data_IF_648738824630
#
_entry.id   IF_648738824630
#
_cell.length_a   1.000
_cell.length_b   1.000
_cell.length_c   1.000
_cell.angle_alpha   90.00
_cell.angle_beta   90.00
_cell.angle_gamma   90.00
#
_symmetry.space_group_name_H-M   'P 1'
#
loop_
_entity.id
_entity.type
_entity.pdbx_description
1 polymer ?
#
# COMPACT_ATOMS: atom_id res chain seq x y z
N UNK A 1 0.41 4.32 -16.73
CA UNK A 1 1.42 4.94 -15.08
C UNK A 1 2.52 5.14 -16.10
N UNK A 2 2.95 4.67 -16.49
CA UNK A 2 4.91 4.57 -16.44
C UNK A 2 4.96 5.73 -16.93
N UNK A 3 4.04 5.89 -18.26
CA UNK A 3 4.05 7.11 -19.11
C UNK A 3 4.64 8.90 -18.02
N UNK A 4 3.97 8.58 -16.79
CA UNK A 4 4.16 9.93 -15.70
C UNK A 4 5.02 9.67 -14.54
N UNK A 5 5.21 8.14 -14.12
CA UNK A 5 6.22 7.51 -13.07
C UNK A 5 7.16 7.51 -14.20
N UNK A 6 8.10 7.94 -14.43
CA UNK A 6 9.03 8.16 -14.77
C UNK A 6 10.18 6.69 -13.97
N UNK A 7 10.83 5.87 -14.99
CA UNK A 7 11.82 4.59 -15.28
C UNK A 7 11.42 3.97 -13.39
N UNK A 8 10.26 3.77 -13.31
CA UNK A 8 9.93 3.02 -11.96
C UNK A 8 9.02 2.23 -12.55
N UNK A 9 9.08 1.22 -13.16
CA UNK A 9 7.88 0.11 -13.75
C UNK A 9 7.56 -0.75 -12.61
N UNK A 10 8.34 -1.30 -11.73
CA UNK A 10 8.41 -1.72 -10.47
C UNK A 10 7.35 -1.61 -9.54
N UNK A 11 7.46 -0.12 -9.28
CA UNK A 11 6.96 0.68 -8.17
C UNK A 11 5.16 0.76 -8.59
N UNK A 12 5.37 1.18 -10.35
CA UNK A 12 3.84 0.78 -10.59
C UNK A 12 2.96 -0.87 -10.70
N UNK A 13 3.66 -1.52 -10.91
CA UNK A 13 3.58 -2.71 -10.53
C UNK A 13 3.06 -3.35 -9.38
N UNK A 14 4.21 -2.96 -8.58
CA UNK A 14 3.38 -2.77 -6.97
C UNK A 14 2.03 -2.15 -6.96
N UNK A 15 2.05 -0.93 -6.96
CA UNK A 15 0.67 0.02 -6.56
C UNK A 15 -0.59 -0.95 -7.40
N UNK A 16 -0.12 -1.53 -9.01
CA UNK A 16 -1.18 -2.26 -9.27
C UNK A 16 -1.76 -3.69 -9.01
N UNK A 17 -0.50 -4.18 -8.13
CA UNK A 17 -0.69 -5.27 -7.83
C UNK A 17 -1.41 -5.29 -6.37
N UNK A 18 -1.29 -4.21 -5.14
CA UNK A 18 -1.96 -3.45 -4.36
C UNK A 18 -3.78 -3.53 -4.76
N UNK A 19 -3.62 -2.87 -5.63
CA UNK A 19 -4.93 -2.24 -6.17
C UNK A 19 -6.01 -3.78 -6.80
N UNK A 20 -5.49 -4.80 -7.41
CA UNK A 20 -5.78 -6.01 -7.75
C UNK A 20 -6.02 -6.79 -6.79
N UNK A 21 -4.99 -6.56 -5.63
CA UNK A 21 -5.30 -7.50 -4.28
C UNK A 21 -6.36 -7.03 -3.67
N UNK A 22 -7.12 -5.93 -3.90
CA UNK A 22 -7.95 -4.83 -3.06
C UNK A 22 -7.51 -4.80 -1.48
N UNK A 23 -5.95 -4.57 -1.35
CA UNK A 23 -4.85 -4.29 -0.18
C UNK A 23 -4.89 -3.11 -0.62
N UNK A 24 -3.90 -2.42 0.74
CA UNK A 24 -3.32 -1.02 0.71
C UNK A 24 -1.56 -0.71 0.32
N UNK A 25 -0.94 0.13 0.46
CA UNK A 25 0.24 0.22 0.06
C UNK A 25 0.72 1.35 0.84
N UNK A 26 2.37 1.02 1.29
CA UNK A 26 3.39 1.98 2.29
C UNK A 26 4.03 1.79 0.80
N UNK A 27 4.65 3.58 0.82
CA UNK A 27 5.91 3.99 0.54
C UNK A 27 6.44 4.81 1.01
N UNK A 28 7.85 4.20 1.39
CA UNK A 28 8.81 4.53 2.86
C UNK A 28 9.53 5.81 1.38
N UNK A 29 9.74 6.29 2.04
CA UNK A 29 10.60 7.75 1.13
C UNK A 29 10.96 8.65 1.67
N UNK A 30 12.22 9.23 0.76
CA UNK A 30 12.14 11.11 1.24
C UNK A 30 11.19 11.81 0.61
N UNK A 31 10.87 12.75 0.68
CA UNK A 31 10.07 13.99 0.36
C UNK A 31 10.44 14.18 -1.22
N UNK A 32 9.67 14.45 -2.16
CA UNK A 32 10.28 15.14 -3.37
C UNK A 32 10.28 13.88 -4.68
N UNK A 33 10.52 12.95 -4.19
CA UNK A 33 10.35 11.53 -5.00
C UNK A 33 9.34 11.35 -5.94
N UNK A 34 8.09 11.74 -6.19
CA UNK A 34 6.63 11.60 -6.83
C UNK A 34 5.66 10.90 -6.47
N UNK A 35 5.99 10.17 -4.97
CA UNK A 35 4.67 9.42 -4.33
C UNK A 35 3.55 10.11 -4.47
N UNK A 36 3.15 11.33 -4.47
CA UNK A 36 1.86 12.09 -4.90
C UNK A 36 1.71 12.14 -6.43
N UNK A 37 2.57 11.93 -7.30
CA UNK A 37 2.36 11.89 -8.79
C UNK A 37 1.67 9.77 -8.99
N UNK A 38 2.47 9.35 -7.88
CA UNK A 38 2.16 7.66 -8.70
C UNK A 38 0.89 7.68 -7.93
N UNK A 39 0.36 8.17 -6.28
CA UNK A 39 -1.00 8.02 -6.43
C UNK A 39 -2.25 8.43 -7.19
N UNK A 40 -2.02 9.90 -7.89
CA UNK A 40 -2.40 10.30 -8.85
C UNK A 40 -2.72 9.71 -10.20
N UNK A 41 -1.65 9.02 -10.23
CA UNK A 41 -1.44 8.46 -11.86
C UNK A 41 -2.38 7.35 -11.71
N UNK A 42 -2.40 6.50 -10.94
CA UNK A 42 -2.87 5.44 -10.50
C UNK A 42 -4.98 5.73 -10.58
N UNK A 43 -5.06 6.96 -9.58
CA UNK A 43 -6.46 6.81 -9.60
C UNK A 43 -6.91 7.39 -10.99
N UNK A 44 -6.63 8.46 -12.22
CA UNK A 44 -6.66 8.59 -13.10
C UNK A 44 -7.02 7.57 -14.16
N UNK A 45 -6.23 6.24 -14.06
CA UNK A 45 -5.76 5.36 -14.86
C UNK A 45 -6.88 4.43 -14.89
N UNK A 46 -7.66 4.07 -13.19
CA UNK A 46 -9.01 3.66 -13.10
C UNK A 46 -9.92 4.55 -13.57
N UNK A 47 -10.02 5.77 -13.71
CA UNK A 47 -11.15 6.63 -13.95
C UNK A 47 -11.74 6.49 -12.40
N UNK A 48 -10.85 6.57 -11.70
CA UNK A 48 -11.59 6.62 -9.90
C UNK A 48 -11.27 8.25 -9.35
N UNK A 49 -12.03 8.55 -8.49
CA UNK A 49 -11.79 9.84 -7.78
C UNK A 49 -10.44 9.87 -6.64
N UNK A 50 -9.89 10.74 -6.39
CA UNK A 50 -8.59 10.62 -6.10
C UNK A 50 -8.52 11.95 -4.61
N UNK A 51 -8.01 11.36 -3.40
CA UNK A 51 -8.48 12.29 -2.09
C UNK A 51 -6.32 12.59 -2.04
N UNK A 52 -6.16 13.81 -1.60
CA UNK A 52 -4.99 13.48 -0.59
C UNK A 52 -5.44 13.69 0.59
N UNK A 53 -4.94 13.52 2.13
CA UNK A 53 -4.83 13.44 3.17
C UNK A 53 -3.47 13.80 3.62
N UNK A 54 -3.08 15.17 4.24
CA UNK A 54 -1.52 15.54 4.57
C UNK A 54 -1.86 15.15 6.37
N UNK A 55 -1.12 14.33 6.70
CA UNK A 55 -1.11 14.10 8.01
C UNK A 55 -0.15 15.01 8.51
N UNK A 56 -0.74 15.39 9.78
CA UNK A 56 -0.18 16.79 10.82
C UNK A 56 -0.34 16.59 12.50
N UNK A 57 0.13 16.87 13.32
CA UNK A 57 0.11 16.11 14.73
C UNK A 57 -1.36 16.88 15.06
N UNK A 58 -2.13 18.03 14.23
CA UNK A 58 -3.30 18.84 15.14
C UNK A 58 -4.47 17.83 14.44
N UNK A 59 -4.12 17.13 13.11
CA UNK A 59 -5.27 16.64 12.31
C UNK A 59 -6.28 15.30 13.18
N UNK A 60 -7.63 15.75 13.02
CA UNK A 60 -8.37 14.65 14.10
C UNK A 60 -8.83 14.03 13.26
N UNK A 61 -9.47 12.29 13.65
CA UNK A 61 -10.15 11.06 13.03
C UNK A 61 -11.23 12.14 12.19
N UNK A 62 -12.14 13.00 12.93
CA UNK A 62 -13.32 13.53 12.11
C UNK A 62 -12.87 14.60 10.72
N UNK A 63 -11.57 14.69 10.92
CA UNK A 63 -11.04 15.60 9.12
C UNK A 63 -10.80 14.28 8.21
N UNK A 64 -10.81 13.03 8.58
CA UNK A 64 -10.35 12.24 7.56
C UNK A 64 -11.95 11.33 6.99
N UNK A 65 -12.34 10.74 8.29
CA UNK A 65 -14.03 10.04 8.37
C UNK A 65 -14.92 11.20 7.92
N UNK A 66 -15.16 12.69 8.50
CA UNK A 66 -15.78 12.91 8.38
C UNK A 66 -17.11 13.44 9.05
N UNK A 67 -18.01 13.94 9.41
CA UNK A 67 -18.88 14.72 10.62
C UNK A 67 -19.87 14.83 10.14
N UNK A 68 -20.76 14.67 11.47
CA UNK A 68 -22.46 15.02 11.35
C UNK A 68 -22.33 16.46 11.74
N UNK A 69 -23.01 17.26 10.68
CA UNK A 69 -23.38 18.93 10.90
C UNK A 69 -24.90 19.15 11.03
N UNK A 70 -25.16 20.13 11.67
CA UNK A 70 -26.60 20.43 12.16
C UNK A 70 -26.76 21.88 10.89
N UNK A 71 -27.87 21.59 10.37
CA UNK A 71 -28.22 22.26 9.24
C UNK A 71 -29.50 22.86 9.70
N UNK A 72 -29.25 24.28 9.87
CA UNK A 72 -29.83 25.46 10.75
C UNK A 72 -31.55 25.75 9.72
N UNK A 73 -30.53 25.72 8.84
CA UNK A 73 -31.85 25.70 7.15
C UNK A 73 -32.90 25.01 6.91
N UNK A 74 -32.66 23.68 7.52
CA UNK A 74 -33.53 22.54 6.90
C UNK A 74 -33.56 21.55 8.53
N UNK A 75 -33.12 22.31 9.60
CA UNK A 75 -33.57 21.41 10.95
C UNK A 75 -32.95 20.20 11.03
N UNK A 76 -32.16 19.90 10.30
CA UNK A 76 -31.76 17.93 10.14
C UNK A 76 -30.56 18.20 10.10
N UNK A 77 -29.81 16.76 11.25
CA UNK A 77 -28.44 16.68 10.97
C UNK A 77 -27.98 16.22 9.87
N UNK A 78 -26.70 16.35 9.03
CA UNK A 78 -26.76 16.22 8.10
C UNK A 78 -24.51 15.62 8.17
N UNK A 79 -24.74 14.33 7.53
CA UNK A 79 -23.28 13.88 7.54
C UNK A 79 -22.88 14.30 5.92
N UNK A 80 -21.59 14.68 6.37
CA UNK A 80 -20.43 15.52 5.71
C UNK A 80 -19.29 14.42 5.20
N UNK A 81 -19.34 14.04 3.96
CA UNK A 81 -18.50 12.78 4.24
C UNK A 81 -16.98 13.63 3.92
N UNK A 82 -16.20 12.85 4.79
CA UNK A 82 -14.36 13.34 4.92
C UNK A 82 -13.88 13.08 3.17
N UNK A 83 -12.70 13.53 3.33
CA UNK A 83 -11.50 13.14 1.87
C UNK A 83 -11.55 11.35 1.95
N UNK A 84 -11.47 10.58 2.99
CA UNK A 84 -11.38 9.15 3.24
C UNK A 84 -12.20 8.69 1.79
N UNK A 85 -13.64 9.12 1.01
CA UNK A 85 -14.53 8.76 0.77
C UNK A 85 -13.88 8.82 -0.75
N UNK A 86 -12.99 8.61 -1.20
CA UNK A 86 -12.34 7.96 -2.67
C UNK A 86 -12.31 6.86 -3.11
N UNK A 87 -11.84 6.91 -4.24
CA UNK A 87 -11.31 5.45 -4.39
C UNK A 87 -9.57 4.86 -4.47
N UNK A 88 -9.28 6.53 -4.75
CA UNK A 88 -7.11 6.19 -4.28
C UNK A 88 -7.20 7.57 -2.84
N UNK A 89 -6.45 7.10 -1.85
CA UNK A 89 -6.58 7.83 -1.35
C UNK A 89 -4.70 7.65 -0.54
N UNK A 90 -4.00 9.17 -0.80
CA UNK A 90 -2.75 9.52 -0.47
C UNK A 90 -2.76 9.47 1.08
N UNK A 91 -2.85 8.78 1.99
CA UNK A 91 -2.30 9.08 3.19
C UNK A 91 -1.16 9.92 3.27
N UNK A 92 -0.90 11.14 2.94
CA UNK A 92 0.92 11.88 3.12
C UNK A 92 1.53 11.91 4.97
N UNK A 93 2.35 11.41 4.84
CA UNK A 93 2.87 11.05 6.50
C UNK A 93 2.47 10.84 7.01
N UNK A 94 2.08 9.41 7.12
CA UNK A 94 0.75 8.80 8.25
C UNK A 94 1.39 9.06 9.78
N UNK A 95 2.61 8.67 10.01
CA UNK A 95 3.56 9.13 10.97
C UNK A 95 3.65 10.33 11.40
N UNK A 96 3.13 11.21 10.97
CA UNK A 96 2.88 12.71 11.89
C UNK A 96 1.63 12.89 12.78
N UNK A 97 0.70 12.06 12.46
CA UNK A 97 -0.58 12.52 13.23
C UNK A 97 -0.62 11.63 14.35
N UNK A 98 -1.08 11.83 15.61
CA UNK A 98 -1.50 11.15 16.92
C UNK A 98 -1.87 9.45 15.89
N UNK A 99 -1.56 8.69 17.49
CA UNK A 99 -2.44 7.64 16.86
C UNK A 99 -3.51 7.17 16.65
N UNK A 100 -4.40 8.42 17.74
CA UNK A 100 -5.88 7.88 16.91
C UNK A 100 -6.41 8.50 15.99
N UNK A 101 -5.73 9.35 15.45
CA UNK A 101 -6.27 9.81 13.63
C UNK A 101 -5.76 8.41 12.91
N UNK A 102 -4.53 8.22 13.16
CA UNK A 102 -3.76 7.17 12.33
C UNK A 102 -4.85 5.88 12.45
N UNK A 103 -5.56 5.84 13.78
CA UNK A 103 -6.29 4.49 13.97
C UNK A 103 -7.42 4.46 13.07
N UNK A 104 -8.20 5.32 13.01
CA UNK A 104 -9.23 6.10 12.29
C UNK A 104 -9.02 5.50 10.56
N UNK A 105 -8.31 5.93 10.03
CA UNK A 105 -7.80 6.02 8.95
C UNK A 105 -7.52 4.27 8.36
N UNK A 106 -6.66 3.64 9.13
CA UNK A 106 -5.97 2.16 9.60
C UNK A 106 -7.69 1.15 10.18
N UNK A 107 -8.61 1.71 10.62
CA UNK A 107 -9.88 0.73 11.03
C UNK A 107 -10.48 0.79 9.29
N UNK A 108 -11.16 2.10 9.19
CA UNK A 108 -11.34 2.49 7.59
C UNK A 108 -10.47 1.38 6.76
N UNK A 109 -9.37 1.64 6.26
CA UNK A 109 -9.08 0.58 5.36
C UNK A 109 -9.32 -1.10 5.56
N UNK A 110 -9.25 -1.57 6.82
CA UNK A 110 -10.17 -3.00 7.24
C UNK A 110 -11.63 -3.31 7.35
N UNK A 111 -12.10 -2.17 7.12
CA UNK A 111 -13.63 -2.26 7.24
C UNK A 111 -14.11 -2.25 6.18
N UNK A 112 -13.41 -1.27 5.10
CA UNK A 112 -13.85 -0.73 3.98
C UNK A 112 -14.99 0.28 4.42
N UNK A 113 -15.33 0.87 4.89
CA UNK A 113 -15.97 1.19 5.76
C UNK A 113 -16.18 2.22 7.18
N UNK A 114 -17.09 3.42 7.55
CA UNK A 114 -16.76 4.07 8.61
C UNK A 114 -17.69 4.28 9.26
N UNK A 115 -17.60 4.44 10.64
CA UNK A 115 -18.86 4.38 12.03
C UNK A 115 -19.13 5.68 12.69
N UNK A 116 -19.85 6.33 11.65
CA UNK A 116 -19.90 7.91 12.45
C UNK A 116 -21.25 7.68 13.25
N UNK A 117 -21.71 8.39 14.40
CA UNK A 117 -22.77 8.60 15.03
C UNK A 117 -23.79 6.92 15.28
N UNK A 118 -23.25 5.91 14.76
CA UNK A 118 -23.99 4.61 15.22
C UNK A 118 -24.32 4.24 13.66
N UNK A 119 -24.05 5.31 12.56
CA UNK A 119 -24.50 4.64 11.14
C UNK A 119 -23.29 4.64 10.23
N UNK A 120 -22.96 3.57 10.00
CA UNK A 120 -22.34 2.67 8.89
C UNK A 120 -22.41 3.20 7.47
N UNK A 121 -21.11 3.68 7.53
CA UNK A 121 -20.92 4.71 5.98
C UNK A 121 -19.86 3.87 4.88
N UNK A 122 -20.47 2.79 4.02
CA UNK A 122 -19.27 2.24 2.99
C UNK A 122 -18.51 2.99 2.13
N UNK A 123 -17.45 3.12 2.48
CA UNK A 123 -16.19 3.49 1.33
C UNK A 123 -16.52 3.10 -0.49
N UNK A 124 -15.78 4.00 -1.15
CA UNK A 124 -15.89 3.53 -2.74
C UNK A 124 -15.60 2.16 -3.11
N UNK A 125 -15.83 1.84 -3.99
CA UNK A 125 -15.05 0.15 -4.56
C UNK A 125 -14.73 0.77 -5.92
N UNK A 126 -13.61 -0.01 -6.34
CA UNK A 126 -12.49 -0.36 -5.37
C UNK A 126 -11.89 1.04 -4.80
N UNK A 127 -11.59 0.35 -3.39
CA UNK A 127 -10.88 1.54 -2.72
C UNK A 127 -9.48 0.93 -2.05
N UNK A 128 -8.48 1.82 -2.65
CA UNK A 128 -6.82 1.93 -2.08
C UNK A 128 -6.48 2.88 -0.96
N UNK A 129 -5.80 2.68 -0.13
CA UNK A 129 -5.12 3.78 0.72
C UNK A 129 -3.35 3.40 -0.14
N UNK A 130 -2.72 4.32 -0.70
CA UNK A 130 -1.22 4.95 -1.13
C UNK A 130 -0.94 5.38 0.76
N UNK A 131 -0.18 4.89 1.51
CA UNK A 131 0.25 5.77 2.78
C UNK A 131 1.70 5.88 2.37
N UNK A 132 1.88 7.17 3.11
CA UNK A 132 3.64 7.92 2.96
C UNK A 132 3.95 7.60 4.25
N UNK A 133 5.74 6.94 4.23
CA UNK A 133 6.00 7.32 5.94
C UNK A 133 7.71 8.21 5.14
N UNK A 134 8.35 9.09 6.19
CA UNK A 134 9.57 9.32 5.99
C UNK A 134 10.38 8.69 6.61
N UNK A 135 10.56 7.69 6.69
CA UNK A 135 11.82 6.74 7.26
C UNK A 135 13.34 7.41 8.03
N UNK A 136 13.35 8.74 7.98
CA UNK A 136 14.91 9.66 7.98
C UNK A 136 14.03 10.83 9.11
N UNK A 137 12.60 11.12 9.66
CA UNK A 137 12.59 11.80 10.72
C UNK A 137 11.58 11.21 11.39
N UNK A 138 12.56 11.46 12.66
CA UNK A 138 12.33 10.93 14.26
C UNK A 138 11.48 12.16 14.75
N UNK A 139 11.60 13.31 14.68
CA UNK A 139 11.18 14.34 15.68
C UNK A 139 9.62 14.76 15.30
N UNK A 140 9.06 14.43 16.21
CA UNK A 140 7.60 15.50 16.16
C UNK A 140 6.35 13.89 15.60
N UNK A 141 7.16 12.45 15.36
CA UNK A 141 6.29 11.75 14.62
C UNK A 141 5.74 10.47 15.60
N UNK A 142 4.97 9.78 14.88
CA UNK A 142 4.46 8.66 15.66
C UNK A 142 4.64 7.52 14.99
N UNK A 143 5.65 6.39 15.39
CA UNK A 143 5.63 5.16 14.42
C UNK A 143 4.65 4.24 14.55
N UNK A 144 4.09 3.53 13.61
CA UNK A 144 3.04 2.81 13.13
C UNK A 144 3.98 1.20 14.15
N UNK A 145 2.92 0.53 15.22
CA UNK A 145 3.36 -0.69 15.57
C UNK A 145 3.03 -1.42 14.77
N UNK A 146 3.47 -2.43 14.31
CA UNK A 146 3.45 -3.80 13.54
C UNK A 146 2.39 -4.20 13.28
N UNK A 147 1.68 -4.32 14.00
CA UNK A 147 -0.11 -4.79 14.11
C UNK A 147 -0.89 -3.71 13.26
N UNK A 148 -0.21 -2.25 12.81
CA UNK A 148 -1.03 -1.72 12.31
C UNK A 148 -0.32 -1.51 10.82
N UNK A 149 1.05 -1.67 10.47
CA UNK A 149 1.91 -1.99 9.32
C UNK A 149 1.09 -3.09 8.86
N UNK A 150 1.38 -4.58 9.56
CA UNK A 150 0.48 -5.92 8.53
C UNK A 150 -0.94 -4.99 8.20
N UNK A 151 -1.96 -4.06 7.58
CA UNK A 151 -3.20 -3.45 7.55
C UNK A 151 -2.02 -3.51 5.58
N UNK A 152 -1.39 -3.07 5.33
CA UNK A 152 -0.63 -2.55 3.79
C UNK A 152 -0.27 -4.12 3.62
N UNK A 153 -0.14 -4.33 2.30
CA UNK A 153 -0.23 -6.12 1.93
C UNK A 153 1.63 -5.50 1.45
N UNK A 154 2.20 -4.46 0.94
CA UNK A 154 3.28 -4.24 0.84
C UNK A 154 4.15 -2.39 1.34
N UNK A 155 5.12 -2.54 1.12
CA UNK A 155 5.99 -1.51 1.42
C UNK A 155 7.28 -2.03 0.57
N UNK A 156 7.46 -0.55 -0.22
CA UNK A 156 8.18 -0.18 -1.18
C UNK A 156 8.55 1.07 -1.09
N UNK A 157 10.03 1.67 -1.90
CA UNK A 157 9.97 3.04 -2.08
C UNK A 157 10.18 3.36 -3.49
N UNK A 158 10.06 4.29 -3.56
CA UNK A 158 10.36 5.25 -4.91
C UNK A 158 11.81 5.09 -5.28
N UNK A 159 12.33 5.60 -4.60
CA UNK A 159 13.75 6.08 -4.44
C UNK A 159 14.20 7.43 -5.52
N UNK A 160 15.26 7.88 -5.68
CA UNK A 160 15.66 9.16 -6.56
C UNK A 160 15.53 8.16 -8.22
N UNK A 161 15.34 9.08 -9.16
CA UNK A 161 15.43 8.57 -10.49
C UNK A 161 17.58 8.73 -10.93
N UNK A 162 17.49 7.96 -11.78
CA UNK A 162 18.97 8.09 -12.33
C UNK A 162 18.81 9.55 -13.23
N UNK A 163 19.91 10.05 -13.43
CA UNK A 163 19.92 11.15 -14.59
C UNK A 163 19.79 11.25 -15.34
N UNK A 164 19.47 10.62 -16.37
CA UNK A 164 19.23 10.19 -17.42
C UNK A 164 17.25 10.39 -17.42
N UNK A 165 17.06 9.62 -16.17
CA UNK A 165 15.21 9.95 -16.28
C UNK A 165 14.95 11.23 -15.14
N UNK A 166 15.53 11.56 -15.09
CA UNK A 166 15.44 13.11 -13.67
C UNK A 166 15.70 13.87 -15.20
N UNK A 167 16.40 13.82 -16.18
CA UNK A 167 15.98 15.14 -17.15
C UNK A 167 15.14 15.18 -17.94
N UNK A 168 14.31 13.67 -17.64
CA UNK A 168 13.17 13.22 -18.65
C UNK A 168 11.90 13.91 -17.77
N UNK A 169 12.29 13.82 -16.66
CA UNK A 169 11.13 14.64 -15.49
C UNK A 169 11.51 15.89 -15.79
N UNK A 170 12.57 16.47 -16.15
CA UNK A 170 12.54 18.41 -15.82
C UNK A 170 11.38 18.49 -17.56
N UNK A 171 11.97 17.83 -18.43
CA UNK A 171 11.37 18.09 -19.85
C UNK A 171 9.77 17.80 -19.51
N UNK A 172 9.32 17.10 -19.34
CA UNK A 172 7.92 16.58 -18.92
C UNK A 172 7.12 17.28 -17.82
N UNK A 173 7.29 18.21 -16.98
CA UNK A 173 7.32 19.00 -16.40
C UNK A 173 6.99 20.21 -16.92
N UNK A 174 7.78 20.75 -17.73
CA UNK A 174 7.69 21.92 -18.60
C UNK A 174 6.35 22.68 -19.29
N UNK A 175 5.51 22.17 -19.42
CA UNK A 175 4.48 22.17 -20.09
C UNK A 175 3.43 22.42 -19.45
N UNK A 176 3.37 21.52 -17.81
CA UNK A 176 2.51 21.53 -16.76
C UNK A 176 2.47 19.99 -16.20
N UNK A 177 1.76 19.82 -15.24
CA UNK A 177 1.42 18.28 -14.29
C UNK A 177 1.20 17.15 -15.54
N UNK A 178 2.30 16.07 -15.63
CA UNK A 178 2.45 15.15 -17.09
C UNK A 178 1.05 14.36 -16.17
N UNK A 179 0.63 14.16 -15.30
CA UNK A 179 -0.77 13.23 -14.87
C UNK A 179 -1.85 13.64 -15.44
N UNK A 180 -1.83 15.32 -15.43
CA UNK A 180 -3.36 15.31 -16.26
C UNK A 180 -3.71 15.20 -17.51
N UNK A 181 -2.69 14.80 -18.03
CA UNK A 181 -2.87 14.11 -19.84
C UNK A 181 -2.70 12.38 -19.71
N UNK A 182 -2.88 12.12 -18.47
CA UNK A 182 -3.20 10.70 -18.51
C UNK A 182 -5.04 10.67 -18.68
N UNK A 183 -5.23 9.20 -19.92
CA UNK A 183 -6.65 9.47 -20.23
C UNK A 183 -7.19 7.75 -19.22
N UNK A 184 -8.08 7.66 -18.30
CA UNK A 184 -8.07 6.07 -18.31
C UNK A 184 -8.44 4.92 -19.28
N UNK A 185 -7.74 3.82 -18.51
CA UNK A 185 -7.49 2.61 -19.32
C UNK A 185 -8.58 1.63 -18.86
N UNK A 186 -8.94 1.78 -17.69
CA UNK A 186 -9.92 0.93 -16.84
C UNK A 186 -11.09 1.92 -16.81
N UNK A 187 -12.21 1.15 -16.12
CA UNK A 187 -12.83 1.82 -15.04
C UNK A 187 -13.01 0.75 -13.32
N UNK A 188 -13.67 1.67 -12.86
CA UNK A 188 -13.90 1.37 -11.20
C UNK A 188 -14.18 -0.32 -11.51
N UNK A 189 -15.21 -0.23 -12.79
CA UNK A 189 -15.61 -1.71 -12.64
C UNK A 189 -15.16 -2.59 -12.92
N UNK A 190 -14.29 -2.53 -14.09
CA UNK A 190 -13.61 -3.29 -14.71
C UNK A 190 -12.27 -3.45 -13.43
N UNK A 191 -12.21 -3.04 -12.75
CA UNK A 191 -10.94 -3.17 -11.44
C UNK A 191 -11.91 -4.01 -10.56
N UNK A 192 -13.00 -3.97 -10.12
CA UNK A 192 -13.80 -5.08 -9.33
C UNK A 192 -13.97 -6.19 -10.14
N UNK A 193 -14.19 -6.43 -11.67
CA UNK A 193 -14.06 -7.66 -12.27
C UNK A 193 -12.28 -8.12 -12.08
N UNK A 194 -11.93 -7.63 -12.44
CA UNK A 194 -10.10 -7.91 -11.98
C UNK A 194 -9.77 -8.20 -11.13
N UNK A 195 -10.19 -7.91 -9.71
CA UNK A 195 -10.08 -8.09 -8.23
C UNK A 195 -11.11 -9.57 -8.06
N UNK A 196 -12.00 -10.27 -8.53
CA UNK A 196 -12.79 -10.84 -8.42
C UNK A 196 -11.61 -12.05 -9.45
N UNK A 197 -11.41 -11.96 -10.48
CA UNK A 197 -10.20 -12.60 -11.53
C UNK A 197 -8.78 -13.30 -10.49
N UNK A 198 -8.66 -11.93 -9.86
CA UNK A 198 -7.91 -12.22 -9.07
C UNK A 198 -7.55 -13.90 -8.00
N UNK A 199 -9.01 -13.92 -7.19
CA UNK A 199 -9.11 -15.44 -6.67
C UNK A 199 -9.04 -16.45 -7.66
N UNK A 200 -9.22 -16.30 -8.78
CA UNK A 200 -9.43 -17.56 -9.66
C UNK A 200 -7.93 -17.97 -10.04
N UNK A 201 -7.17 -17.41 -9.75
CA UNK A 201 -5.58 -17.29 -10.25
C UNK A 201 -5.11 -19.07 -9.63
N UNK A 202 -4.59 -19.77 -10.28
CA UNK A 202 -4.17 -20.79 -9.88
C UNK A 202 -3.21 -20.90 -9.41
N UNK A 203 -2.43 -21.53 -8.17
CA UNK A 203 -1.47 -21.61 -7.39
C UNK A 203 -1.33 -23.21 -7.29
N UNK A 204 0.25 -23.56 -7.74
CA UNK A 204 0.06 -25.35 -7.43
C UNK A 204 0.35 -25.87 -6.06
N UNK A 205 -0.25 -26.32 -5.76
CA UNK A 205 0.26 -26.89 -4.66
C UNK A 205 2.00 -26.92 -3.71
N UNK A 206 2.86 -27.09 -4.84
CA UNK A 206 3.99 -26.86 -4.20
C UNK A 206 4.57 -25.55 -4.13
N UNK A 207 3.91 -24.58 -5.13
CA UNK A 207 4.11 -23.17 -4.55
C UNK A 207 3.29 -22.62 -3.05
N UNK A 208 2.38 -23.32 -2.73
CA UNK A 208 2.12 -23.19 -1.88
C UNK A 208 2.93 -23.67 -0.70
N UNK A 209 3.18 -24.74 -0.45
CA UNK A 209 4.60 -25.74 0.17
C UNK A 209 5.36 -24.36 -0.02
N UNK A 210 6.17 -24.05 -0.59
CA UNK A 210 7.22 -22.88 -1.38
C UNK A 210 7.26 -21.24 -0.39
N UNK A 211 5.77 -20.84 -0.14
CA UNK A 211 4.91 -19.74 0.44
C UNK A 211 5.18 -20.07 1.70
N UNK A 212 4.74 -21.12 2.10
CA UNK A 212 4.43 -21.35 3.33
C UNK A 212 5.63 -21.90 4.03
N UNK A 213 7.05 -22.58 3.84
CA UNK A 213 8.43 -22.70 4.03
C UNK A 213 8.79 -21.43 4.32
N UNK A 214 8.91 -20.45 3.40
CA UNK A 214 9.23 -19.09 3.69
C UNK A 214 9.26 -18.38 4.57
N UNK A 215 7.25 -18.19 4.83
CA UNK A 215 6.88 -17.67 6.23
C UNK A 215 6.75 -18.31 7.53
N UNK A 216 7.44 -19.96 7.50
CA UNK A 216 7.67 -20.80 8.72
C UNK A 216 9.14 -20.67 8.95
N UNK A 217 10.26 -20.35 7.91
CA UNK A 217 11.46 -19.98 7.94
C UNK A 217 11.22 -18.42 8.85
N UNK A 218 10.91 -17.65 8.96
CA UNK A 218 10.33 -16.32 9.49
C UNK A 218 10.50 -16.74 10.63
N UNK A 219 9.67 -17.48 11.53
CA UNK A 219 8.95 -17.66 12.78
C UNK A 219 9.95 -18.67 13.37
N UNK A 220 11.03 -19.07 12.73
CA UNK A 220 11.97 -20.05 13.33
C UNK A 220 13.12 -19.43 13.37
N UNK A 221 13.57 -18.06 12.72
CA UNK A 221 14.95 -17.94 12.69
C UNK A 221 15.42 -16.55 13.57
N UNK A 222 16.30 -17.20 14.25
CA UNK A 222 16.92 -16.82 15.51
C UNK A 222 16.84 -14.97 15.55
N UNK A 223 16.97 -14.16 14.23
CA UNK A 223 16.56 -13.08 14.18
C UNK A 223 15.85 -12.04 13.99
N UNK A 224 14.52 -13.25 14.29
CA UNK A 224 13.42 -12.31 14.52
C UNK A 224 12.61 -13.03 15.78
N UNK A 225 12.38 -11.55 16.69
CA UNK A 225 11.16 -12.28 17.76
C UNK A 225 10.45 -12.50 16.98
N UNK A 226 9.31 -11.99 16.40
CA UNK A 226 8.73 -12.13 15.76
C UNK A 226 8.15 -12.66 14.36
N UNK A 227 7.78 -13.56 13.72
CA UNK A 227 7.67 -13.86 12.50
C UNK A 227 6.11 -13.59 11.87
N UNK A 228 6.48 -13.74 10.17
CA UNK A 228 4.75 -13.55 9.75
C UNK A 228 3.92 -14.12 10.02
N UNK A 229 2.59 -13.33 10.74
CA UNK A 229 1.25 -13.84 11.11
C UNK A 229 0.71 -14.90 9.69
N UNK A 230 -0.08 -15.19 10.19
CA UNK A 230 -1.34 -16.75 8.91
C UNK A 230 -2.28 -14.82 8.48
N UNK A 231 -2.38 -13.59 8.81
CA UNK A 231 -2.96 -13.01 7.68
C UNK A 231 -2.18 -12.42 7.41
N UNK A 232 -0.67 -12.33 7.35
CA UNK A 232 0.40 -11.76 6.87
C UNK A 232 0.99 -12.69 5.69
N UNK A 233 0.18 -14.25 5.78
CA UNK A 233 0.69 -15.28 5.04
C UNK A 233 -0.01 -15.04 3.52
N UNK A 234 -1.74 -15.23 4.44
CA UNK A 234 -3.04 -15.24 2.95
C UNK A 234 -2.64 -13.41 2.33
N UNK A 235 -2.29 -12.71 2.91
CA UNK A 235 -1.99 -10.91 1.95
C UNK A 235 -0.67 -11.61 0.55
N UNK A 236 0.18 -12.51 1.53
CA UNK A 236 0.97 -12.50 0.72
C UNK A 236 0.82 -13.61 -0.84
N UNK A 237 0.10 -14.45 -0.20
CA UNK A 237 -0.41 -15.45 -1.08
C UNK A 237 -1.74 -14.98 -2.26
N UNK A 238 -2.28 -13.73 -1.59
CA UNK A 238 -3.30 -13.20 -2.77
C UNK A 238 -2.44 -12.16 -3.63
N UNK A 239 -1.44 -11.55 -3.27
CA UNK A 239 -0.20 -10.38 -3.11
C UNK A 239 -0.15 -11.34 -4.78
N UNK A 240 0.70 -12.39 -4.07
CA UNK A 240 1.48 -13.74 -5.94
C UNK A 240 0.16 -13.85 -7.28
N UNK A 241 -1.26 -14.11 -6.59
CA UNK A 241 -1.95 -14.12 -7.91
C UNK A 241 -2.61 -12.91 -8.07
N UNK A 242 -2.23 -11.91 -7.58
CA UNK A 242 -2.73 -10.25 -8.55
C UNK A 242 -1.51 -10.00 -8.85
N UNK A 243 -0.35 -10.10 -8.44
CA UNK A 243 0.82 -9.95 -9.35
C UNK A 243 1.47 -10.48 -10.71
N UNK A 244 0.91 -12.03 -10.77
CA UNK A 244 0.36 -12.81 -11.79
C UNK A 244 -0.44 -12.48 -12.78
N UNK A 245 -1.49 -11.38 -12.47
CA UNK A 245 -2.58 -11.18 -13.22
C UNK A 245 -2.00 -9.57 -13.76
N UNK A 246 -0.59 -8.79 -13.51
CA UNK A 246 -0.40 -7.56 -13.70
C UNK A 246 0.75 -8.23 -14.73
N UNK A 247 1.08 -9.49 -15.04
CA UNK A 247 2.05 -10.19 -15.77
C UNK A 247 0.91 -11.08 -17.21
N UNK A 248 -0.03 -10.92 -17.12
CA UNK A 248 -1.03 -10.96 -18.04
C UNK A 248 -1.49 -12.95 -17.79
N UNK A 249 -1.13 -13.15 -16.35
CA UNK A 249 -1.30 -14.62 -16.16
C UNK A 249 -2.10 -15.41 -15.42
N UNK A 250 -2.82 -16.48 -15.94
CA UNK A 250 -3.86 -16.97 -15.01
C UNK A 250 -2.76 -17.86 -13.34
N UNK A 251 -2.16 -17.88 -13.76
CA UNK A 251 -1.22 -18.73 -12.93
C UNK A 251 -0.05 -18.42 -11.79
N UNK A 252 0.19 -18.41 -10.40
CA UNK A 252 1.11 -17.95 -10.02
C UNK A 252 2.80 -18.68 -10.79
N UNK A 253 3.97 -18.37 -10.68
CA UNK A 253 4.83 -18.87 -10.49
C UNK A 253 6.16 -18.68 -9.58
N UNK A 254 7.11 -19.30 -9.47
CA UNK A 254 8.28 -18.84 -8.29
C UNK A 254 8.95 -17.76 -8.37
N UNK A 255 8.71 -17.12 -9.68
CA UNK A 255 9.81 -15.65 -9.55
C UNK A 255 8.22 -14.91 -9.01
N UNK A 256 7.24 -14.67 -9.14
CA UNK A 256 6.25 -14.00 -8.20
C UNK A 256 6.23 -13.79 -6.93
N UNK A 257 6.55 -15.00 -5.91
CA UNK A 257 6.33 -15.53 -4.69
C UNK A 257 8.24 -14.54 -4.59
N UNK A 258 8.99 -14.61 -5.22
CA UNK A 258 10.19 -14.19 -4.63
C UNK A 258 10.39 -12.52 -5.05
N UNK A 259 9.68 -12.07 -6.19
CA UNK A 259 8.93 -10.66 -6.15
C UNK A 259 8.62 -9.96 -5.57
N UNK A 260 7.97 -10.58 -4.62
CA UNK A 260 7.17 -10.09 -3.15
C UNK A 260 7.09 -10.35 -1.97
N UNK A 261 8.16 -11.36 -1.77
CA UNK A 261 8.83 -11.60 -0.35
C UNK A 261 9.15 -10.51 0.17
N UNK A 262 10.17 -9.83 0.06
CA UNK A 262 10.72 -8.76 0.63
C UNK A 262 9.34 -8.03 1.04
N UNK A 263 8.98 -7.18 -0.65
CA UNK A 263 7.98 -5.93 0.10
C UNK A 263 7.04 -6.35 0.58
N UNK A 264 6.33 -7.64 0.83
CA UNK A 264 4.93 -8.15 1.87
C UNK A 264 5.48 -8.08 2.58
N UNK A 265 6.85 -9.16 3.21
CA UNK A 265 7.14 -10.06 4.46
C UNK A 265 7.89 -9.01 5.64
N UNK A 266 9.12 -8.39 4.43
CA UNK A 266 9.81 -7.46 5.94
C UNK A 266 9.05 -6.62 6.79
N UNK A 267 8.64 -6.08 6.39
CA UNK A 267 7.56 -5.55 7.64
C UNK A 267 6.54 -5.37 8.42
N UNK A 268 6.45 -6.89 8.67
CA UNK A 268 5.47 -8.33 9.31
C UNK A 268 6.50 -8.67 10.16
N UNK A 269 7.85 -8.85 10.09
CA UNK A 269 8.76 -9.07 11.02
C UNK A 269 9.28 -8.22 11.75
N UNK A 270 9.12 -8.48 13.17
CA UNK A 270 10.17 -7.77 14.35
C UNK A 270 11.58 -8.66 14.97
N UNK A 271 12.17 -7.74 14.12
CA UNK A 271 14.03 -8.27 14.52
C UNK A 271 14.43 -8.63 16.23
N UNK A 272 15.28 -9.43 16.28
CA UNK A 272 15.70 -9.64 17.36
C UNK A 272 16.73 -8.37 17.83
N UNK A 273 16.67 -7.73 19.33
CA UNK A 273 17.11 -6.70 20.02
C UNK A 273 16.45 -5.91 19.65
N UNK A 274 15.77 -5.26 21.13
CA UNK A 274 15.54 -3.93 21.40
C UNK A 274 16.12 -2.92 21.41
N UNK A 275 16.77 -2.39 19.63
CA UNK A 275 16.69 -1.50 19.47
C UNK A 275 15.81 -0.78 18.53
N UNK A 276 14.64 0.31 19.16
CA UNK A 276 14.08 1.21 17.98
C UNK A 276 15.14 1.92 16.62
N UNK A 277 15.45 0.78 15.51
CA UNK A 277 16.58 1.25 14.66
C UNK A 277 17.27 0.08 14.26
N UNK A 278 16.69 -1.05 14.48
CA UNK A 278 16.84 -2.24 13.47
C UNK A 278 16.67 -1.59 11.94
N UNK A 279 17.72 -1.15 11.19
CA UNK A 279 17.80 -0.60 9.90
C UNK A 279 16.73 -1.16 9.03
N UNK A 280 15.51 -1.29 8.33
CA UNK A 280 15.15 -1.70 6.95
C UNK A 280 15.95 -2.53 6.25
N UNK A 281 17.18 -1.92 6.30
CA UNK A 281 17.88 -2.77 5.30
C UNK A 281 18.49 -4.03 6.30
N UNK A 282 18.73 -4.20 7.21
CA UNK A 282 19.27 -5.30 8.15
C UNK A 282 18.15 -6.54 7.95
N UNK A 283 16.50 -5.62 8.20
CA UNK A 283 15.63 -7.13 7.73
C UNK A 283 15.13 -7.65 6.64
N UNK A 284 15.68 -6.60 5.97
CA UNK A 284 15.45 -7.05 4.05
C UNK A 284 16.56 -7.77 3.77
N UNK A 285 17.85 -7.81 4.95
CA UNK A 285 18.94 -8.71 3.70
C UNK A 285 18.64 -9.95 4.73
N UNK A 286 18.48 -9.81 6.13
CA UNK A 286 17.88 -11.30 6.79
C UNK A 286 17.08 -12.00 5.66
N UNK A 287 15.96 -11.23 5.31
CA UNK A 287 14.54 -12.02 3.98
C UNK A 287 14.90 -12.19 3.19
N UNK A 288 16.32 -11.48 2.65
CA UNK A 288 17.69 -12.14 1.38
C UNK A 288 17.95 -13.63 1.76
N UNK A 289 18.34 -13.70 2.79
CA UNK A 289 19.16 -14.68 2.55
C UNK A 289 18.45 -15.69 3.02
N UNK A 290 16.66 -15.77 3.59
CA UNK A 290 16.06 -16.75 4.31
C UNK A 290 15.75 -17.21 2.54
N UNK A 291 15.21 -15.82 1.54
CA UNK A 291 15.05 -16.52 0.27
C UNK A 291 15.85 -17.14 -0.89
N UNK A 292 17.30 -16.75 -0.20
CA UNK A 292 18.12 -17.83 -0.92
C UNK A 292 18.13 -19.41 -0.50
N UNK A 293 17.86 -19.66 0.85
CA UNK A 293 18.42 -20.98 1.11
C UNK A 293 17.23 -21.66 1.52
N UNK A 294 16.01 -21.05 1.06
CA UNK A 294 14.59 -22.15 0.48
C UNK A 294 14.68 -22.73 -0.92
N UNK A 295 14.65 -24.30 -1.10
CA UNK A 295 14.44 -24.54 -2.29
C UNK A 295 13.58 -24.21 -3.11
N UNK A 296 13.53 -23.65 -4.60
CA UNK A 296 12.77 -23.14 -5.22
C UNK A 296 12.20 -24.66 -5.50
N UNK A 297 10.80 -25.02 -5.72
CA UNK A 297 9.87 -26.45 -6.42
C UNK A 297 10.09 -26.25 -7.78
N UNK A 298 10.63 -27.69 -8.35
CA UNK A 298 10.86 -27.56 -9.87
C UNK A 298 9.82 -28.01 -10.27
#
# INVERSE_FOLDING_TARGET
MERVVLGKPDVVQMLVTALLAGEHALLEDVPGVGKTLAAKALAHSINGSFSRLQFTPDLLPSDITGSVIYRSDQHEFEFTRGPIFANVVLADEINRAPPRTQSALLEAMSEGSVSIDGVTHELPKPFIVVATQNPFEFEGTYLLPESQLDRFLLRTSIGYPDRVIERQVFKSHRMGEPVDTLQPVVSTDGILGAQSEVRNVKVDDSLVEYLLDLVEATRDHDGFQVGVSTRGALSFYRGCQAHAITDGRDFVTPDDIKALAIPVLSHRVLPDGIFQGASRDTVESQMTELLQQIPVPV
#
